data_IF_805638895335
#
_entry.id   IF_805638895335
#
_cell.length_a   1.000
_cell.length_b   1.000
_cell.length_c   1.000
_cell.angle_alpha   90.00
_cell.angle_beta   90.00
_cell.angle_gamma   90.00
#
_symmetry.space_group_name_H-M   'P 1'
#
loop_
_entity.id
_entity.type
_entity.pdbx_description
1 polymer ?
#
# COMPACT_ATOMS: atom_id res chain seq x y z
N UNK A 1 -7.26 20.63 -4.83
CA UNK A 1 -7.77 19.30 -5.20
C UNK A 1 -8.41 18.38 -3.68
N UNK A 2 -9.86 18.13 -3.89
CA UNK A 2 -10.45 17.89 -2.54
C UNK A 2 -10.09 16.34 -1.93
N UNK A 3 -10.38 16.31 -0.66
CA UNK A 3 -10.20 14.56 -0.19
C UNK A 3 -10.62 13.97 -0.58
N UNK A 4 -11.46 12.82 -1.28
CA UNK A 4 -12.83 12.43 -1.30
C UNK A 4 -13.21 11.67 -0.40
N UNK A 5 -14.50 11.98 -0.03
CA UNK A 5 -15.01 11.15 1.52
C UNK A 5 -15.31 10.23 1.46
N UNK A 6 -15.06 8.93 0.46
CA UNK A 6 -14.69 7.33 0.76
C UNK A 6 -13.42 7.01 -0.20
N UNK A 7 -13.25 6.37 0.25
CA UNK A 7 -11.36 5.32 -0.50
C UNK A 7 -11.99 3.95 -0.28
N UNK A 8 -11.61 3.26 -0.72
CA UNK A 8 -11.96 1.74 -1.00
C UNK A 8 -13.10 1.36 -0.11
N UNK A 9 -13.80 1.85 -0.08
CA UNK A 9 -15.22 1.31 0.97
C UNK A 9 -15.13 2.46 2.46
N UNK A 10 -14.03 2.72 2.63
CA UNK A 10 -13.79 3.35 4.04
C UNK A 10 -13.75 5.05 4.14
N UNK A 11 -14.58 5.69 4.84
CA UNK A 11 -14.79 7.22 4.99
C UNK A 11 -13.19 7.32 5.62
N UNK A 12 -13.28 8.48 4.58
CA UNK A 12 -11.52 9.45 5.11
C UNK A 12 -12.01 10.60 6.50
N UNK A 13 -11.01 10.17 6.59
CA UNK A 13 -11.08 11.37 7.90
C UNK A 13 -10.36 12.32 7.64
N UNK A 14 -9.00 12.20 7.15
CA UNK A 14 -8.05 13.38 7.03
C UNK A 14 -6.60 12.47 6.37
N UNK A 15 -6.25 13.21 5.19
CA UNK A 15 -4.97 13.15 4.84
C UNK A 15 -3.70 13.40 6.28
N UNK A 16 -2.71 12.54 6.12
CA UNK A 16 -1.85 12.79 7.14
C UNK A 16 -0.47 13.57 6.74
N UNK A 17 0.65 13.98 7.36
CA UNK A 17 1.49 13.85 6.99
C UNK A 17 2.31 13.21 6.45
N UNK A 18 3.19 13.56 5.11
CA UNK A 18 3.90 12.12 4.83
C UNK A 18 5.47 11.76 5.23
N UNK A 19 5.65 12.50 5.84
CA UNK A 19 6.70 11.91 6.83
C UNK A 19 6.94 11.42 7.92
N UNK A 20 4.99 11.39 8.36
CA UNK A 20 5.06 9.93 9.35
C UNK A 20 5.13 8.85 8.65
N UNK A 21 5.25 9.15 7.52
CA UNK A 21 5.88 7.05 6.97
C UNK A 21 7.60 6.84 7.35
N UNK A 22 8.13 7.98 7.07
CA UNK A 22 9.36 7.46 7.08
C UNK A 22 9.70 7.69 9.05
N UNK A 23 9.19 8.22 10.00
CA UNK A 23 9.01 8.59 11.06
C UNK A 23 8.05 7.51 12.21
N UNK A 24 6.84 7.90 12.20
CA UNK A 24 5.49 6.93 13.06
C UNK A 24 5.78 5.62 12.33
N UNK A 25 5.46 5.64 11.31
CA UNK A 25 5.44 4.20 10.46
C UNK A 25 6.87 3.44 9.98
N UNK A 26 7.56 3.89 10.22
CA UNK A 26 8.78 3.42 10.14
C UNK A 26 8.73 1.34 10.31
N UNK A 27 8.80 1.16 11.39
CA UNK A 27 8.21 0.27 12.15
C UNK A 27 6.91 -0.53 11.87
N UNK A 28 6.11 0.11 11.04
CA UNK A 28 4.46 -0.82 11.15
C UNK A 28 4.85 -1.79 9.98
N UNK A 29 3.78 -2.51 10.62
CA UNK A 29 3.88 -4.11 10.13
C UNK A 29 3.70 -3.43 8.46
N UNK A 30 2.86 -3.08 7.93
CA UNK A 30 2.37 -3.19 6.37
C UNK A 30 3.25 -1.86 5.60
N UNK A 31 3.54 -0.64 6.34
CA UNK A 31 3.66 0.30 6.02
C UNK A 31 5.31 0.45 6.28
N UNK A 32 5.82 -0.15 6.88
CA UNK A 32 7.41 -0.01 6.94
C UNK A 32 7.54 -0.42 5.30
N UNK A 33 6.95 -1.78 4.72
CA UNK A 33 7.22 -1.63 3.38
C UNK A 33 7.53 -0.61 2.39
N UNK A 34 6.80 0.39 2.17
CA UNK A 34 7.22 1.90 1.75
C UNK A 34 7.94 2.49 2.20
N UNK A 35 7.92 2.85 3.66
CA UNK A 35 9.36 3.43 4.72
C UNK A 35 10.80 3.02 3.91
N UNK A 36 10.67 1.70 3.71
CA UNK A 36 12.11 1.07 3.42
C UNK A 36 12.07 0.75 2.08
N UNK A 37 11.46 0.75 1.01
CA UNK A 37 11.72 0.07 0.04
C UNK A 37 10.96 1.42 -1.27
N UNK A 38 10.79 2.00 -0.81
CA UNK A 38 9.76 3.08 -1.49
C UNK A 38 8.71 2.84 -1.48
N UNK A 39 7.73 4.15 -2.20
CA UNK A 39 6.39 4.04 -2.79
C UNK A 39 5.67 3.70 -3.62
N UNK A 40 7.09 3.43 -4.65
CA UNK A 40 6.79 3.39 -6.45
C UNK A 40 6.22 1.97 -6.25
N UNK A 41 5.11 1.60 -7.44
CA UNK A 41 5.04 0.34 -7.88
C UNK A 41 5.93 -0.28 -8.55
N UNK A 42 6.27 -1.60 -8.24
CA UNK A 42 7.29 -2.30 -8.87
C UNK A 42 7.25 -2.59 -10.42
N UNK A 43 5.46 -2.57 -10.48
CA UNK A 43 5.35 -2.92 -12.13
C UNK A 43 5.12 -1.62 -13.22
N UNK A 44 4.51 -0.82 -12.73
CA UNK A 44 3.81 0.36 -13.28
C UNK A 44 4.50 1.31 -13.11
N UNK A 45 5.32 1.39 -11.97
CA UNK A 45 6.55 2.90 -11.49
C UNK A 45 5.09 4.16 -10.49
N UNK A 46 3.88 4.04 -10.82
CA UNK A 46 3.50 4.70 -10.12
C UNK A 46 3.16 4.85 -9.09
N UNK A 47 3.17 6.15 -7.68
CA UNK A 47 4.02 6.63 -6.65
C UNK A 47 2.84 6.92 -5.95
N UNK A 48 2.94 6.19 -4.03
CA UNK A 48 1.92 6.90 -3.63
C UNK A 48 2.87 7.87 -3.20
N UNK A 49 1.71 8.58 -2.94
CA UNK A 49 2.13 10.48 -2.60
C UNK A 49 1.26 10.88 -1.44
N UNK A 50 -0.05 10.12 -1.05
CA UNK A 50 -1.01 10.50 0.06
C UNK A 50 -1.45 9.71 0.93
N UNK A 51 -0.42 9.25 1.87
CA UNK A 51 -1.11 8.80 3.50
C UNK A 51 -1.84 9.83 3.54
N UNK A 52 -3.31 8.66 3.93
CA UNK A 52 -4.52 8.52 4.33
C UNK A 52 -5.38 8.07 5.53
N UNK A 53 -5.81 8.36 6.39
CA UNK A 53 -6.02 7.96 7.26
C UNK A 53 -7.89 7.95 7.08
N UNK A 54 -8.01 6.65 7.21
CA UNK A 54 -9.92 6.21 6.89
C UNK A 54 -10.37 5.45 8.31
N UNK A 55 -11.70 5.49 8.34
CA UNK A 55 -12.51 4.47 9.21
C UNK A 55 -13.67 3.79 8.17
N UNK A 56 -13.38 2.33 8.77
CA UNK A 56 -13.98 1.01 7.99
C UNK A 56 -15.27 0.84 8.83
N UNK A 57 -16.11 0.19 7.85
CA UNK A 57 -18.14 0.61 8.23
C UNK A 57 -18.14 -0.48 9.75
N UNK A 58 -17.04 -0.82 10.43
CA UNK A 58 -16.91 -1.86 11.51
C UNK A 58 -16.19 -0.86 12.82
N UNK A 59 -15.59 0.20 12.18
CA UNK A 59 -15.01 1.37 13.47
C UNK A 59 -13.41 0.99 13.47
N UNK A 60 -13.26 0.24 12.48
CA UNK A 60 -11.26 0.15 12.25
C UNK A 60 -10.67 1.25 11.57
N UNK A 61 -9.52 1.72 12.72
CA UNK A 61 -9.05 2.82 11.96
C UNK A 61 -7.66 2.17 11.03
N UNK A 62 -7.80 2.52 9.83
CA UNK A 62 -6.73 2.33 8.84
C UNK A 62 -5.98 3.49 8.33
N UNK A 63 -4.83 3.10 7.82
CA UNK A 63 -3.68 3.73 7.27
C UNK A 63 -3.30 3.42 6.29
N UNK A 64 -3.68 3.97 4.86
CA UNK A 64 -3.18 3.63 3.94
C UNK A 64 -2.67 4.77 2.97
N UNK A 65 -1.75 4.14 2.31
CA UNK A 65 -0.69 5.24 1.23
C UNK A 65 -1.55 4.67 -0.33
N UNK A 66 -1.97 6.57 -0.56
CA UNK A 66 -2.24 6.32 -2.17
C UNK A 66 -1.62 7.30 -3.02
N UNK A 67 -2.01 6.95 -4.54
CA UNK A 67 -1.29 7.81 -5.50
C UNK A 67 -2.10 9.09 -5.86
N UNK A 68 -1.73 9.86 -7.08
CA UNK A 68 -2.05 11.21 -6.81
C UNK A 68 -3.89 11.41 -7.51
N UNK A 69 -3.88 10.37 -8.04
CA UNK A 69 -4.96 9.58 -8.36
C UNK A 69 -6.24 9.18 -7.29
N UNK A 70 -5.69 9.08 -5.73
CA UNK A 70 -6.21 8.41 -5.20
C UNK A 70 -6.30 6.40 -5.11
N UNK A 71 -5.28 5.83 -6.69
CA UNK A 71 -5.47 4.89 -6.05
C UNK A 71 -4.83 4.05 -4.96
N UNK A 72 -5.03 3.22 -4.73
CA UNK A 72 -4.65 2.53 -2.86
C UNK A 72 -3.06 1.74 -3.76
N UNK A 73 -2.05 1.90 -2.82
CA UNK A 73 -0.77 0.87 -2.79
C UNK A 73 -0.91 0.16 -1.64
N UNK A 74 -0.49 -0.88 -2.10
CA UNK A 74 -0.37 -2.55 -0.95
C UNK A 74 0.83 -2.87 -1.29
N UNK A 75 1.28 -3.78 -0.32
CA UNK A 75 1.96 -4.76 -0.21
C UNK A 75 1.88 -6.08 -1.16
N UNK A 76 2.89 -6.26 -1.55
CA UNK A 76 2.33 -7.49 -2.48
C UNK A 76 3.89 -8.74 -1.76
N UNK A 77 3.67 -9.93 -1.67
CA UNK A 77 4.38 -10.88 -1.67
C UNK A 77 5.75 -11.35 -2.96
N UNK A 78 6.87 -11.59 -3.23
CA UNK A 78 7.75 -11.26 -4.52
C UNK A 78 7.49 -12.51 -4.88
N UNK A 79 8.10 -13.55 -4.06
CA UNK A 79 7.13 -14.78 -3.97
C UNK A 79 6.04 -15.41 -3.46
N UNK A 80 4.93 -15.53 -4.50
CA UNK A 80 3.41 -15.47 -3.51
C UNK A 80 3.54 -16.74 -2.57
N UNK A 81 3.48 -16.24 -1.14
CA UNK A 81 2.77 -17.37 -0.67
C UNK A 81 2.94 -18.48 -0.45
N UNK A 82 1.18 -18.84 -1.24
CA UNK A 82 1.06 -20.60 -2.28
C UNK A 82 2.19 -21.32 -2.54
N UNK A 83 3.72 -20.59 -3.56
CA UNK A 83 4.59 -20.85 -3.74
C UNK A 83 5.83 -20.79 -2.90
N UNK A 84 5.31 -20.60 -1.23
CA UNK A 84 6.32 -21.07 -0.32
C UNK A 84 7.15 -19.80 0.13
N UNK A 85 6.94 -18.60 -0.23
CA UNK A 85 6.63 -16.76 -0.06
C UNK A 85 6.16 -16.71 1.72
N UNK A 86 7.43 -16.31 2.24
CA UNK A 86 7.91 -15.84 3.26
C UNK A 86 7.08 -14.84 3.62
N UNK A 87 6.62 -14.52 4.76
CA UNK A 87 5.91 -12.63 5.33
C UNK A 87 6.88 -12.24 5.76
N UNK A 88 7.84 -11.75 5.62
CA UNK A 88 8.93 -10.84 6.10
C UNK A 88 9.19 -9.75 5.05
N UNK A 89 9.76 -8.79 5.68
CA UNK A 89 9.97 -7.36 4.47
C UNK A 89 11.08 -8.14 3.33
N UNK A 90 11.88 -8.80 3.50
CA UNK A 90 12.78 -8.88 2.44
C UNK A 90 11.57 -9.60 0.64
N UNK A 91 10.83 -10.11 1.65
CA UNK A 91 10.00 -10.85 0.51
C UNK A 91 8.84 -9.33 -0.16
N UNK A 92 8.70 -8.53 0.84
CA UNK A 92 7.59 -7.72 0.58
C UNK A 92 8.40 -6.22 -0.99
N UNK A 93 6.82 -6.04 -1.70
CA UNK A 93 7.30 -5.45 -2.25
C UNK A 93 6.08 -3.86 -2.58
N UNK A 94 6.24 -2.84 -2.92
CA UNK A 94 5.15 -1.93 -3.14
C UNK A 94 4.04 -2.07 -4.59
N UNK A 95 3.39 -2.25 -4.17
CA UNK A 95 2.51 -2.56 -5.58
C UNK A 95 0.88 -1.78 -5.31
N UNK A 96 0.63 -1.00 -6.42
CA UNK A 96 -0.76 -0.37 -6.64
C UNK A 96 -1.76 -1.45 -6.68
N UNK A 97 -2.88 -1.39 -6.38
CA UNK A 97 -3.99 -2.40 -6.01
C UNK A 97 -4.57 -3.37 -7.26
N UNK A 98 -3.95 -2.42 -8.44
CA UNK A 98 -4.57 -2.91 -10.23
C UNK A 98 -3.32 -3.61 -10.28
N UNK A 99 -2.00 -3.44 -10.30
CA UNK A 99 -0.77 -4.23 -10.80
C UNK A 99 -0.75 -5.77 -9.60
N UNK A 100 -1.03 -5.65 -8.37
CA UNK A 100 -1.30 -7.18 -6.98
C UNK A 100 -2.53 -7.58 -7.40
N UNK A 101 -3.44 -7.27 -7.91
CA UNK A 101 -4.54 -7.89 -8.49
C UNK A 101 -4.39 -8.59 -9.89
N UNK A 102 -4.07 -8.65 -10.90
CA UNK A 102 -3.16 -8.74 -11.41
C UNK A 102 -2.41 -10.02 -11.56
N UNK A 103 -1.22 -9.79 -10.84
CA UNK A 103 0.15 -10.61 -9.95
C UNK A 103 -1.22 -12.01 -9.45
N UNK A 104 -1.86 -11.09 -8.35
CA UNK A 104 -2.43 -12.89 -7.86
C UNK A 104 -1.34 -13.79 -7.41
N UNK A 105 -0.94 -14.96 -7.61
CA UNK A 105 -0.59 -15.85 -7.27
C UNK A 105 0.76 -16.43 -8.04
N UNK A 106 1.51 -15.64 -9.07
CA UNK A 106 2.44 -15.17 -10.51
C UNK A 106 3.33 -14.75 -8.97
N UNK A 107 4.89 -14.90 -10.33
CA UNK A 107 5.23 -14.10 -10.47
C UNK A 107 5.73 -12.96 -11.40
N UNK A 108 6.36 -12.03 -11.21
CA UNK A 108 6.64 -10.43 -12.16
C UNK A 108 7.03 -11.10 -13.29
N UNK A 109 7.88 -12.05 -13.32
CA UNK A 109 7.97 -12.80 -14.67
C UNK A 109 7.55 -13.09 -15.56
N UNK A 110 6.15 -13.27 -14.84
CA UNK A 110 5.38 -14.51 -15.44
C UNK A 110 3.87 -13.56 -16.58
N UNK A 111 4.28 -12.36 -16.29
CA UNK A 111 3.17 -11.21 -16.19
C UNK A 111 3.59 -10.28 -17.34
#
# INVERSE_FOLDING_TARGET
MTLPHTLNGNRVLKRLDFDQLHTKYFNHRRLQVFAKKGTSCVRCGVEGVYLIASVDQGGGHHVDLFTANFTLMTIDHILPRSKGGQSILANYQPMCQYCNSRKGNTLESDI
#
